data_IF_678270603846
#
_entry.id   IF_678270603846
#
_cell.length_a   1.000
_cell.length_b   1.000
_cell.length_c   1.000
_cell.angle_alpha   90.00
_cell.angle_beta   90.00
_cell.angle_gamma   90.00
#
_symmetry.space_group_name_H-M   'P 1'
#
loop_
_entity.id
_entity.type
_entity.pdbx_description
1 polymer ?
#
# COMPACT_ATOMS: atom_id res chain seq x y z
N UNK A 1 9.74 12.46 -22.23
CA UNK A 1 9.60 12.33 -20.50
C UNK A 1 8.99 10.61 -20.30
N UNK A 2 10.27 10.53 -19.31
CA UNK A 2 10.59 8.99 -19.03
C UNK A 2 9.49 8.06 -18.12
N UNK A 3 8.88 7.01 -18.74
CA UNK A 3 8.24 5.92 -18.39
C UNK A 3 8.43 6.06 -16.98
N UNK A 4 9.55 5.48 -16.92
CA UNK A 4 10.44 5.37 -15.15
C UNK A 4 10.04 5.94 -14.39
N UNK A 5 9.97 7.50 -14.65
CA UNK A 5 10.03 8.58 -13.60
C UNK A 5 8.71 8.60 -12.93
N UNK A 6 7.59 8.15 -14.18
CA UNK A 6 6.37 8.14 -13.59
C UNK A 6 5.78 7.28 -12.97
N UNK A 7 6.34 5.67 -12.88
CA UNK A 7 6.49 4.32 -11.75
C UNK A 7 6.63 5.07 -10.91
N UNK A 8 8.42 5.38 -10.52
CA UNK A 8 8.74 5.74 -9.06
C UNK A 8 7.88 6.88 -8.43
N UNK A 9 7.27 7.70 -9.33
CA UNK A 9 6.22 8.93 -8.31
C UNK A 9 5.48 7.67 -7.83
N UNK A 10 4.34 6.88 -8.65
CA UNK A 10 3.40 6.02 -8.08
C UNK A 10 3.46 5.13 -6.78
N UNK A 11 5.15 4.36 -7.51
CA UNK A 11 5.47 4.01 -5.90
C UNK A 11 5.35 4.69 -4.60
N UNK A 12 6.17 5.81 -4.70
CA UNK A 12 6.48 6.29 -3.58
C UNK A 12 4.81 7.04 -3.16
N UNK A 13 3.88 7.47 -4.12
CA UNK A 13 2.79 8.15 -3.38
C UNK A 13 1.81 6.80 -2.65
N UNK A 14 2.02 5.57 -3.29
CA UNK A 14 1.46 4.62 -3.00
C UNK A 14 1.91 4.10 -1.22
N UNK A 15 2.84 4.22 -1.06
CA UNK A 15 3.92 3.34 -0.31
C UNK A 15 3.73 4.65 1.26
N UNK A 16 3.62 5.73 0.56
CA UNK A 16 3.22 7.22 1.36
C UNK A 16 1.79 6.62 1.92
N UNK A 17 0.63 6.64 1.07
CA UNK A 17 -0.73 6.47 1.70
C UNK A 17 -0.89 5.33 2.15
N UNK A 18 -0.25 4.07 1.86
CA UNK A 18 -0.09 2.94 2.87
C UNK A 18 0.35 3.38 4.36
N UNK A 19 1.19 4.09 4.43
CA UNK A 19 1.76 4.65 5.60
C UNK A 19 0.89 5.16 6.69
N UNK A 20 0.37 6.21 5.62
CA UNK A 20 -0.44 7.35 6.47
C UNK A 20 -1.41 6.45 6.63
N UNK A 21 -2.10 5.76 6.14
CA UNK A 21 -3.60 4.84 6.58
C UNK A 21 -3.67 4.17 7.50
N UNK A 22 -2.24 3.38 7.50
CA UNK A 22 -2.03 2.28 8.87
C UNK A 22 -1.55 3.28 10.27
N UNK A 23 -0.82 4.73 10.03
CA UNK A 23 -0.64 4.98 11.05
C UNK A 23 -1.88 5.91 11.47
N UNK A 24 -3.07 6.87 11.06
CA UNK A 24 -4.04 7.32 10.91
C UNK A 24 -4.95 6.52 11.21
N UNK A 25 -5.31 5.63 11.01
CA UNK A 25 -7.05 4.89 11.10
C UNK A 25 -6.56 3.85 11.72
N UNK A 26 -5.21 3.41 11.68
CA UNK A 26 -5.14 1.69 12.39
C UNK A 26 -4.51 2.18 13.71
N UNK A 27 -3.98 3.11 14.42
CA UNK A 27 -2.55 3.51 15.19
C UNK A 27 -1.42 2.36 15.25
N UNK A 28 -1.38 2.21 13.88
CA UNK A 28 -0.37 1.08 13.59
C UNK A 28 0.81 1.91 12.92
N UNK A 29 2.55 1.54 12.86
CA UNK A 29 3.26 1.65 12.10
C UNK A 29 3.78 0.84 11.63
N UNK A 30 3.83 0.64 10.23
CA UNK A 30 4.25 -0.44 9.04
C UNK A 30 5.17 -0.28 8.66
N UNK A 31 5.90 -1.86 8.26
CA UNK A 31 6.82 -1.35 7.30
C UNK A 31 6.58 -1.99 6.00
N UNK A 32 6.57 -1.28 5.14
CA UNK A 32 6.60 -2.19 3.31
C UNK A 32 7.91 -2.70 3.05
N UNK A 33 7.04 -4.15 3.02
CA UNK A 33 8.21 -4.86 2.21
C UNK A 33 8.69 -5.04 0.75
N UNK A 34 7.64 -4.67 -0.22
CA UNK A 34 7.26 -5.00 -1.11
C UNK A 34 6.99 -4.16 -2.25
N UNK A 35 6.39 -4.21 -3.63
CA UNK A 35 5.70 -3.47 -4.53
C UNK A 35 5.21 -4.28 -5.92
N UNK A 36 4.50 -4.29 -6.32
CA UNK A 36 3.95 -4.77 -7.68
C UNK A 36 2.81 -4.02 -8.14
N UNK A 37 3.31 -3.53 -9.32
CA UNK A 37 2.10 -3.38 -10.11
C UNK A 37 0.87 -3.97 -10.88
N UNK A 38 0.05 -3.90 -10.67
CA UNK A 38 -1.25 -4.51 -10.72
C UNK A 38 -1.60 -4.14 -12.59
N UNK A 39 -2.70 -4.81 -13.59
CA UNK A 39 -2.55 -4.45 -14.77
C UNK A 39 -2.86 -2.98 -14.68
N UNK A 40 -2.33 -2.78 -16.25
CA UNK A 40 -2.13 -1.20 -16.43
C UNK A 40 -4.15 -0.75 -16.60
N UNK A 41 -4.56 -1.76 -17.15
CA UNK A 41 -5.76 -1.34 -17.55
C UNK A 41 -6.56 -0.88 -16.25
N UNK A 42 -6.28 -1.58 -14.95
CA UNK A 42 -6.61 -1.32 -13.43
C UNK A 42 -5.96 -0.23 -12.87
N UNK A 43 -5.17 0.40 -13.81
CA UNK A 43 -4.31 1.83 -13.06
C UNK A 43 -3.63 0.98 -11.17
N UNK A 44 -3.36 0.01 -10.80
CA UNK A 44 -3.10 -0.62 -9.50
C UNK A 44 -2.08 -0.96 -9.43
N UNK A 45 -1.76 -0.65 -7.90
CA UNK A 45 -0.39 -1.28 -7.09
C UNK A 45 -0.47 -2.00 -5.85
N UNK A 46 0.03 -2.79 -5.92
CA UNK A 46 0.22 -3.98 -4.67
C UNK A 46 1.40 -3.48 -3.90
N UNK A 47 0.99 -3.23 -2.43
CA UNK A 47 1.82 -3.11 -1.26
C UNK A 47 1.92 -3.83 -0.84
N UNK A 48 3.18 -4.72 -0.35
CA UNK A 48 2.87 -5.64 0.67
C UNK A 48 3.96 -5.11 1.87
N UNK A 49 3.29 -5.66 3.35
CA UNK A 49 4.23 -5.27 4.14
C UNK A 49 3.75 -6.03 5.42
N UNK A 50 4.11 -5.74 6.82
CA UNK A 50 4.14 -5.91 8.14
C UNK A 50 4.09 -4.74 9.21
N UNK A 51 3.54 -4.95 10.42
CA UNK A 51 3.89 -3.87 11.54
C UNK A 51 4.88 -4.15 12.16
N UNK A 52 5.84 -3.20 12.45
CA UNK A 52 6.83 -2.63 12.10
C UNK A 52 7.66 -3.71 13.57
N UNK A 53 6.60 -3.58 14.49
CA UNK A 53 6.88 -4.32 15.51
C UNK A 53 6.61 -5.85 16.06
N UNK A 54 6.14 -6.03 14.69
CA UNK A 54 5.51 -8.09 14.24
C UNK A 54 5.40 -8.24 13.32
N UNK A 55 6.59 -9.24 12.56
CA UNK A 55 6.46 -9.29 11.03
C UNK A 55 5.41 -10.17 11.13
N UNK A 56 4.82 -11.06 11.81
CA UNK A 56 3.61 -11.50 11.71
C UNK A 56 2.57 -11.84 11.31
N UNK A 57 2.47 -10.08 11.72
CA UNK A 57 1.21 -9.38 11.39
C UNK A 57 1.30 -8.72 10.00
N UNK A 58 1.69 -9.68 8.83
CA UNK A 58 1.52 -9.18 7.59
C UNK A 58 0.10 -8.71 6.66
N UNK A 59 0.42 -7.59 5.71
CA UNK A 59 -0.86 -7.29 5.19
C UNK A 59 -0.18 -7.12 3.20
N UNK A 60 -1.19 -7.04 2.60
CA UNK A 60 -0.94 -6.67 1.21
C UNK A 60 -2.53 -5.81 0.54
N UNK A 61 -1.85 -4.42 -0.06
CA UNK A 61 -3.18 -3.43 0.10
C UNK A 61 -3.10 -2.95 -1.32
N UNK A 62 -4.64 -3.28 -1.95
CA UNK A 62 -4.36 -2.84 -3.77
C UNK A 62 -4.63 -1.70 -3.52
N UNK A 63 -3.31 -0.46 -4.21
CA UNK A 63 -4.29 0.74 -4.33
C UNK A 63 -4.42 1.40 -5.47
N UNK A 64 -5.64 1.69 -6.08
CA UNK A 64 -5.71 2.07 -7.08
C UNK A 64 -5.50 3.43 -7.06
N UNK A 65 -4.94 3.90 -8.69
CA UNK A 65 -4.36 5.45 -8.70
C UNK A 65 -4.92 5.81 -10.22
N UNK A 66 -5.71 6.68 -9.94
CA UNK A 66 -5.98 7.60 -11.33
C UNK A 66 -5.36 9.17 -11.51
N UNK A 67 -4.67 9.55 -12.12
CA UNK A 67 -3.95 10.85 -11.94
C UNK A 67 -3.20 11.17 -11.12
N UNK A 68 -3.30 11.86 -9.97
CA UNK A 68 -2.90 12.24 -8.82
C UNK A 68 -3.74 11.98 -7.80
N UNK A 69 -5.06 10.90 -7.67
CA UNK A 69 -6.12 10.15 -6.66
C UNK A 69 -5.03 9.01 -6.98
N UNK A 70 -4.55 8.64 -5.21
CA UNK A 70 -4.99 7.49 -5.00
C UNK A 70 -5.62 6.53 -3.47
N UNK A 71 -6.52 5.42 -4.19
CA UNK A 71 -7.44 5.33 -3.28
C UNK A 71 -7.01 3.59 -2.41
N UNK A 72 -7.34 3.16 -1.37
CA UNK A 72 -7.33 2.18 -0.92
C UNK A 72 -8.29 1.32 -1.92
N UNK A 73 -8.25 0.54 -2.69
CA UNK A 73 -9.09 -0.23 -3.00
C UNK A 73 -9.83 -2.15 -2.26
N UNK A 74 -8.41 -2.72 -1.85
CA UNK A 74 -8.58 -3.80 -0.91
C UNK A 74 -7.49 -3.52 0.15
N UNK A 75 -7.41 -4.40 1.51
CA UNK A 75 -6.65 -4.77 1.92
C UNK A 75 -6.81 -6.28 2.44
N UNK A 76 -6.02 -6.77 2.20
CA UNK A 76 -5.59 -8.48 2.57
C UNK A 76 -4.27 -8.84 4.06
N UNK A 77 -4.79 -9.26 5.11
CA UNK A 77 -4.17 -9.45 5.69
C UNK A 77 -3.65 -10.72 6.83
N UNK A 78 -3.27 -10.72 7.46
CA UNK A 78 -2.94 -12.22 8.57
C UNK A 78 -4.02 -12.63 9.42
N UNK A 79 -4.25 -13.51 9.79
CA UNK A 79 -5.18 -13.86 10.79
C UNK A 79 -4.98 -12.96 11.86
N UNK A 80 -3.55 -12.60 12.54
CA UNK A 80 -3.11 -11.78 13.42
C UNK A 80 -3.18 -10.59 13.74
N UNK A 81 -3.17 -9.67 12.29
CA UNK A 81 -3.26 -8.56 12.34
C UNK A 81 -4.72 -8.13 12.57
N UNK A 82 -5.05 -7.53 13.22
CA UNK A 82 -6.77 -6.87 13.59
C UNK A 82 -6.50 -5.44 13.18
N UNK A 83 -7.43 -4.75 12.45
CA UNK A 83 -7.82 -3.67 11.95
C UNK A 83 -9.15 -3.34 12.37
N UNK A 84 -9.21 -1.78 12.89
CA UNK A 84 -10.17 -0.93 13.47
C UNK A 84 -10.78 -0.50 11.94
N UNK A 85 -11.80 -0.49 12.73
CA UNK A 85 -13.59 -1.22 11.26
C UNK A 85 -14.42 0.85 11.55
#
# INVERSE_FOLDING_TARGET
MDQKNNEEKVVKEAKATTITYFKEKQDLDVVITGHEFGPKDLQSIYISGHVKDDRDKTFNITIQYSGDKYTIGSISKSKSLKLKY
#
